data_IF_709435223020
#
_entry.id   IF_709435223020
#
_cell.length_a   1.000
_cell.length_b   1.000
_cell.length_c   1.000
_cell.angle_alpha   90.00
_cell.angle_beta   90.00
_cell.angle_gamma   90.00
#
_symmetry.space_group_name_H-M   'P 1'
#
loop_
_entity.id
_entity.type
_entity.pdbx_description
1 polymer ?
#
# COMPACT_ATOMS: atom_id res chain seq x y z
N UNK A 1 23.46 6.06 63.78
CA UNK A 1 23.16 6.80 63.16
C UNK A 1 23.77 6.31 61.44
N UNK A 2 23.48 7.02 60.67
CA UNK A 2 23.72 8.57 60.01
C UNK A 2 24.85 9.08 60.00
N UNK A 3 25.18 9.17 59.13
CA UNK A 3 25.43 9.37 57.33
C UNK A 3 26.38 9.40 56.72
N UNK A 4 27.07 9.50 55.53
CA UNK A 4 26.17 9.70 54.38
C UNK A 4 26.48 9.05 53.25
N UNK A 5 26.67 9.04 52.04
CA UNK A 5 26.57 8.27 50.02
C UNK A 5 27.89 9.44 49.59
N UNK A 6 27.86 9.32 48.32
CA UNK A 6 27.92 7.62 47.34
C UNK A 6 28.60 8.66 46.18
N UNK A 7 28.63 7.95 44.85
CA UNK A 7 29.17 7.81 43.66
C UNK A 7 30.80 6.91 43.75
N UNK A 8 31.32 6.31 42.17
CA UNK A 8 30.57 6.32 41.38
C UNK A 8 31.33 5.13 40.51
N UNK A 9 30.06 4.21 40.26
CA UNK A 9 30.74 3.21 38.81
C UNK A 9 29.23 3.28 37.89
N UNK A 10 29.68 4.37 37.06
CA UNK A 10 27.78 4.54 36.35
C UNK A 10 28.02 3.37 35.44
N UNK A 11 26.67 3.29 35.25
CA UNK A 11 25.99 1.59 34.25
C UNK A 11 26.43 2.37 32.43
N UNK A 12 27.18 2.13 32.17
CA UNK A 12 27.07 2.86 30.85
C UNK A 12 27.06 1.55 29.84
N UNK A 13 25.45 1.20 29.93
CA UNK A 13 24.53 0.93 29.27
C UNK A 13 24.80 1.38 27.53
N UNK A 14 25.40 1.41 27.25
CA UNK A 14 25.65 1.62 25.78
C UNK A 14 24.64 0.59 24.84
N UNK A 15 23.25 1.60 25.06
CA UNK A 15 22.25 1.45 24.08
C UNK A 15 23.39 1.24 22.55
N UNK A 16 23.70 0.12 22.41
CA UNK A 16 23.55 0.05 20.96
C UNK A 16 22.84 0.75 20.00
N UNK A 17 22.36 1.61 19.69
CA UNK A 17 21.34 1.97 18.83
C UNK A 17 21.83 1.23 17.06
N UNK A 18 20.76 0.58 17.34
CA UNK A 18 20.96 -0.44 15.73
C UNK A 18 20.72 0.64 14.44
N UNK A 19 21.40 1.11 13.96
CA UNK A 19 21.88 1.59 12.74
C UNK A 19 20.28 2.12 12.01
N UNK A 20 19.73 3.23 11.99
CA UNK A 20 18.43 3.29 11.96
C UNK A 20 18.20 2.93 10.05
N UNK A 21 17.53 2.34 9.76
CA UNK A 21 17.88 1.52 8.39
C UNK A 21 18.45 2.33 7.52
N UNK A 22 19.40 1.58 7.26
CA UNK A 22 20.26 2.92 6.10
C UNK A 22 19.60 3.31 4.81
N UNK A 23 19.46 4.62 5.31
CA UNK A 23 18.87 5.98 4.34
C UNK A 23 19.19 5.52 2.99
N UNK A 24 18.60 4.98 2.13
CA UNK A 24 19.29 4.74 0.69
C UNK A 24 19.38 6.18 0.26
N UNK A 25 20.17 6.61 -0.60
CA UNK A 25 19.91 8.31 -0.85
C UNK A 25 19.20 8.66 -1.94
N UNK A 26 18.36 7.09 -2.63
CA UNK A 26 17.02 7.38 -3.33
C UNK A 26 15.88 6.39 -3.00
N UNK A 27 15.66 6.20 -1.63
CA UNK A 27 14.68 6.13 -0.87
C UNK A 27 12.96 6.50 -0.99
N UNK A 28 12.60 5.85 -1.58
CA UNK A 28 10.88 6.34 -1.76
C UNK A 28 10.13 7.10 -0.85
N UNK A 29 9.66 8.13 -1.09
CA UNK A 29 8.74 8.49 -0.03
C UNK A 29 7.95 7.69 0.93
N UNK A 30 7.58 7.89 2.27
CA UNK A 30 7.20 6.55 2.83
C UNK A 30 5.71 6.84 2.35
N UNK A 31 4.96 7.87 2.19
CA UNK A 31 3.62 7.80 1.53
C UNK A 31 3.71 6.99 0.01
N UNK A 32 4.31 6.94 -0.87
CA UNK A 32 4.81 5.82 -1.98
C UNK A 32 4.24 4.71 -1.74
N UNK A 33 5.43 4.48 -0.48
CA UNK A 33 5.34 2.81 0.14
C UNK A 33 3.66 2.46 0.73
N UNK A 34 3.63 3.40 1.44
CA UNK A 34 2.06 3.87 2.31
C UNK A 34 0.93 3.35 0.78
N UNK A 35 1.20 4.09 -0.27
CA UNK A 35 -0.02 4.27 -1.06
C UNK A 35 0.44 2.86 -1.87
N UNK A 36 1.51 1.94 -2.08
CA UNK A 36 1.16 0.45 -2.64
C UNK A 36 0.66 -0.12 -1.98
N UNK A 37 1.25 -0.17 -0.69
CA UNK A 37 0.27 -0.80 0.37
C UNK A 37 -1.07 -1.14 0.26
N UNK A 38 -1.60 0.47 0.35
CA UNK A 38 -3.20 0.65 0.38
C UNK A 38 -3.52 -0.35 -0.85
N UNK A 39 -3.17 0.47 -1.91
CA UNK A 39 -3.72 -0.68 -3.44
C UNK A 39 -3.38 -1.85 -3.22
N UNK A 40 -2.34 -2.55 -2.96
CA UNK A 40 -2.46 -3.99 -2.38
C UNK A 40 -3.50 -4.43 -1.35
N UNK A 41 -3.59 -3.50 -0.30
CA UNK A 41 -4.65 -4.05 0.95
C UNK A 41 -6.33 -3.96 0.11
N UNK A 42 -6.62 -3.03 -0.50
CA UNK A 42 -7.85 -2.82 -1.30
C UNK A 42 -8.16 -3.76 -2.47
N UNK A 43 -7.19 -3.90 -3.29
CA UNK A 43 -7.01 -5.01 -3.90
C UNK A 43 -7.19 -6.75 -3.19
N UNK A 44 -6.61 -7.03 -2.56
CA UNK A 44 -7.07 -8.42 -1.53
C UNK A 44 -8.12 -8.00 -0.88
N UNK A 45 -8.49 -7.34 -0.46
CA UNK A 45 -9.93 -7.29 0.88
C UNK A 45 -11.29 -6.85 0.04
N UNK A 46 -10.91 -6.01 -1.00
CA UNK A 46 -12.32 -5.90 -1.99
C UNK A 46 -12.42 -6.58 -3.45
N UNK A 47 -11.17 -7.43 -3.21
CA UNK A 47 -11.46 -8.31 -5.08
C UNK A 47 -10.86 -7.52 -6.38
N UNK A 48 -10.49 -5.94 -5.83
CA UNK A 48 -10.15 -5.48 -7.26
C UNK A 48 -9.12 -6.03 -8.00
N UNK A 49 -8.69 -5.90 -9.19
CA UNK A 49 -7.43 -6.21 -10.28
C UNK A 49 -6.80 -4.54 -10.48
N UNK A 50 -5.65 -4.31 -10.20
CA UNK A 50 -4.85 -3.44 -9.92
C UNK A 50 -4.50 -2.99 -11.32
N UNK A 51 -4.73 -1.46 -12.24
CA UNK A 51 -4.57 -1.60 -13.29
C UNK A 51 -3.24 -0.61 -13.65
N UNK A 52 -2.38 -1.85 -13.43
CA UNK A 52 -0.97 -1.42 -14.18
C UNK A 52 -0.32 -0.13 -14.44
N UNK A 53 -0.86 0.12 -15.36
CA UNK A 53 -0.03 1.47 -16.27
C UNK A 53 -1.07 2.44 -15.07
N UNK A 54 -1.89 2.24 -14.90
CA UNK A 54 -2.28 3.67 -13.53
C UNK A 54 -1.59 3.85 -12.53
N UNK A 55 -1.32 2.82 -11.88
CA UNK A 55 -0.74 2.47 -10.50
C UNK A 55 0.99 3.03 -11.31
N UNK A 56 1.66 2.35 -12.08
CA UNK A 56 2.98 2.50 -12.24
C UNK A 56 2.98 4.37 -12.83
N UNK A 57 2.11 4.89 -13.55
CA UNK A 57 2.36 6.15 -13.40
C UNK A 57 1.91 6.95 -12.34
N UNK A 58 1.62 6.56 -11.11
CA UNK A 58 1.39 7.28 -9.81
C UNK A 58 2.47 7.13 -9.06
N UNK A 59 3.06 5.79 -8.98
CA UNK A 59 4.23 5.28 -8.36
C UNK A 59 5.80 6.11 -9.12
N UNK A 60 5.58 6.17 -10.26
CA UNK A 60 6.60 6.91 -11.40
C UNK A 60 6.79 8.56 -11.42
N UNK A 61 5.77 9.15 -10.70
CA UNK A 61 5.80 10.83 -10.14
C UNK A 61 6.04 11.03 -8.95
N UNK A 62 6.39 9.70 -7.80
CA UNK A 62 7.16 9.65 -6.67
C UNK A 62 8.46 9.67 -6.77
N UNK A 63 9.36 8.94 -8.23
CA UNK A 63 10.07 8.17 -8.13
C UNK A 63 10.40 7.05 -7.62
N UNK A 64 9.27 6.20 -8.04
CA UNK A 64 9.45 4.57 -7.46
C UNK A 64 8.74 3.54 -8.46
N UNK A 65 9.47 2.46 -8.80
CA UNK A 65 8.64 1.73 -9.93
C UNK A 65 7.95 0.80 -9.14
N UNK A 66 7.40 0.04 -10.07
CA UNK A 66 6.40 -1.12 -9.68
C UNK A 66 7.48 -2.57 -8.77
N UNK A 67 8.69 -2.43 -9.22
CA UNK A 67 9.59 -3.06 -9.21
C UNK A 67 10.34 -3.24 -7.46
N UNK A 68 10.17 -2.19 -6.84
CA UNK A 68 10.53 -1.38 -6.05
C UNK A 68 9.70 -2.12 -4.83
N UNK A 69 8.21 -1.80 -4.86
CA UNK A 69 7.59 -2.17 -3.94
C UNK A 69 6.83 -3.37 -3.99
N UNK A 70 7.24 -4.09 -5.09
CA UNK A 70 6.63 -5.60 -5.03
C UNK A 70 7.16 -6.32 -3.69
N UNK A 71 6.43 -7.51 -3.49
CA UNK A 71 7.02 -8.34 -2.41
C UNK A 71 8.75 -8.85 -2.25
N UNK A 72 8.84 -9.10 -3.70
CA UNK A 72 10.37 -9.41 -3.63
C UNK A 72 11.59 -8.26 -3.76
N UNK A 73 10.78 -6.92 -3.98
CA UNK A 73 11.44 -5.69 -4.47
C UNK A 73 12.22 -4.99 -2.97
N UNK A 74 13.33 -4.32 -3.16
CA UNK A 74 14.07 -3.47 -2.11
C UNK A 74 13.01 -3.14 -1.01
N UNK A 75 11.43 -2.39 -1.10
CA UNK A 75 10.86 -2.15 -0.11
C UNK A 75 10.15 -2.65 0.00
N UNK A 76 10.01 -4.38 -0.58
CA UNK A 76 8.72 -5.37 -0.61
C UNK A 76 8.69 -5.26 1.05
N UNK A 77 9.35 -5.59 2.36
CA UNK A 77 8.76 -5.88 3.39
C UNK A 77 8.39 -4.76 4.35
N UNK A 78 8.37 -3.95 4.05
CA UNK A 78 7.82 -2.30 4.33
C UNK A 78 6.77 -2.04 3.80
N UNK A 79 6.40 -2.75 2.55
CA UNK A 79 5.07 -2.37 1.44
C UNK A 79 4.30 -3.62 2.43
N UNK A 80 4.94 -4.84 2.73
CA UNK A 80 4.23 -5.77 3.23
C UNK A 80 3.44 -5.28 4.97
N UNK A 81 4.27 -4.93 5.29
CA UNK A 81 4.09 -4.60 6.82
C UNK A 81 3.30 -3.17 7.01
N UNK A 82 3.04 -2.92 6.25
CA UNK A 82 1.75 -1.30 5.93
C UNK A 82 0.48 -2.34 5.63
N UNK A 83 0.66 -3.36 3.65
CA UNK A 83 -0.27 -3.99 3.64
C UNK A 83 -1.12 -4.75 4.52
N UNK A 84 -0.01 -5.23 5.60
CA UNK A 84 -0.73 -6.32 6.68
C UNK A 84 -2.15 -5.30 7.42
N UNK A 85 -1.76 -4.56 8.14
CA UNK A 85 -2.38 -2.98 8.81
C UNK A 85 -3.14 -3.02 8.37
N UNK A 86 -3.40 -2.20 7.19
CA UNK A 86 -4.41 -1.54 6.13
C UNK A 86 -5.04 -2.60 5.59
N UNK A 87 -4.88 -3.95 5.61
CA UNK A 87 -5.90 -5.09 5.16
C UNK A 87 -6.48 -5.40 6.05
N UNK A 88 -5.89 -5.71 7.61
CA UNK A 88 -6.57 -6.07 8.43
C UNK A 88 -7.90 -4.41 9.21
N UNK A 89 -7.53 -3.30 8.68
CA UNK A 89 -8.22 -2.33 8.84
C UNK A 89 -9.53 -1.96 8.28
N UNK A 90 -9.21 -2.31 6.70
CA UNK A 90 -10.33 -2.63 5.83
C UNK A 90 -11.44 -3.85 5.99
N UNK A 91 -10.52 -4.56 6.48
CA UNK A 91 -11.38 -5.71 6.77
C UNK A 91 -12.55 -5.36 7.83
N UNK A 92 -12.17 -4.61 8.92
CA UNK A 92 -12.90 -4.77 9.73
C UNK A 92 -14.49 -3.65 9.58
N UNK A 93 -14.09 -2.48 8.56
CA UNK A 93 -14.85 -1.75 7.63
C UNK A 93 -15.05 -2.30 6.20
N UNK A 94 -15.35 -3.50 5.77
CA UNK A 94 -15.07 -3.26 4.60
C UNK A 94 -16.05 -3.15 3.67
N UNK A 95 -17.29 -2.85 4.07
CA UNK A 95 -18.07 -2.41 2.56
C UNK A 95 -17.83 -0.79 2.84
N UNK A 96 -17.98 -0.57 3.63
CA UNK A 96 -17.13 1.61 3.71
C UNK A 96 -15.91 1.58 3.13
N UNK A 97 -15.21 0.97 3.37
CA UNK A 97 -13.25 0.90 3.01
C UNK A 97 -13.43 0.81 1.56
N UNK A 98 -14.25 -0.15 0.69
CA UNK A 98 -14.50 -0.31 -0.84
C UNK A 98 -15.33 0.35 -1.07
N UNK A 99 -16.45 1.01 -0.78
CA UNK A 99 -16.49 2.07 -1.66
C UNK A 99 -15.95 3.39 -1.93
N UNK A 100 -15.59 3.54 -0.46
CA UNK A 100 -14.14 4.73 -0.53
C UNK A 100 -13.55 4.44 -2.01
N UNK A 101 -12.83 3.71 -1.05
CA UNK A 101 -11.32 2.66 -2.05
C UNK A 101 -12.33 2.84 -3.45
N UNK A 102 -13.01 2.60 -4.27
CA UNK A 102 -13.57 2.78 -5.73
C UNK A 102 -13.81 4.05 -6.18
N UNK A 103 -14.26 4.99 -5.08
CA UNK A 103 -14.73 6.39 -5.21
C UNK A 103 -13.58 7.47 -5.10
N UNK A 104 -12.30 6.87 -5.08
CA UNK A 104 -11.01 7.13 -5.04
C UNK A 104 -10.10 6.95 -6.02
N UNK A 105 -9.85 5.32 -6.67
CA UNK A 105 -9.22 4.95 -7.57
C UNK A 105 -9.90 4.30 -8.44
N UNK A 106 -10.88 3.79 -8.16
CA UNK A 106 -11.85 2.94 -9.55
C UNK A 106 -11.98 3.66 -10.80
N UNK A 107 -13.04 3.10 -11.97
CA UNK A 107 -12.88 3.12 -12.75
C UNK A 107 -13.69 5.07 -13.05
N UNK A 108 -14.62 5.62 -12.21
CA UNK A 108 -15.10 6.95 -11.90
C UNK A 108 -14.39 7.50 -10.50
N UNK A 109 -12.81 7.09 -10.37
CA UNK A 109 -11.89 7.45 -9.03
C UNK A 109 -11.50 8.89 -9.10
N UNK A 110 -11.98 9.82 -8.37
CA UNK A 110 -11.82 10.98 -7.90
C UNK A 110 -10.58 11.97 -8.04
N UNK A 111 -10.05 10.45 -7.00
CA UNK A 111 -8.11 10.38 -7.07
C UNK A 111 -7.17 10.57 -8.63
N UNK A 112 -7.80 9.22 -9.07
CA UNK A 112 -6.90 8.87 -10.46
C UNK A 112 -7.96 7.68 -10.58
N UNK A 113 -8.49 7.65 -12.00
CA UNK A 113 -9.03 6.94 -12.42
C UNK A 113 -8.47 5.50 -12.98
N UNK A 114 -9.22 3.99 -12.84
CA UNK A 114 -8.67 3.05 -13.26
C UNK A 114 -7.22 2.09 -12.74
N UNK A 115 -6.63 2.88 -11.61
CA UNK A 115 -5.86 2.11 -10.36
C UNK A 115 -6.37 1.21 -9.89
N UNK A 116 -7.75 0.83 -9.51
CA UNK A 116 -8.56 -0.56 -9.37
C UNK A 116 -9.81 -0.65 -10.17
N UNK A 117 -9.46 -1.94 -10.70
CA UNK A 117 -10.48 -2.57 -11.88
C UNK A 117 -12.01 -3.41 -11.17
N UNK A 118 -12.88 -2.88 -11.55
CA UNK A 118 -13.85 -4.30 -10.90
C UNK A 118 -13.44 -5.90 -11.78
N UNK A 119 -12.97 -6.62 -10.61
CA UNK A 119 -13.15 -8.27 -10.84
C UNK A 119 -14.31 -8.63 -12.55
N UNK A 120 -13.15 -9.33 -13.66
CA UNK A 120 -13.97 -9.36 -14.76
C UNK A 120 -13.68 -8.40 -15.47
N UNK A 121 -13.10 -7.02 -15.56
CA UNK A 121 -12.58 -5.94 -16.14
C UNK A 121 -11.34 -6.14 -16.69
N UNK A 122 -10.91 -6.81 -17.56
CA UNK A 122 -9.59 -6.85 -18.59
C UNK A 122 -9.25 -5.25 -19.55
N UNK A 123 -8.66 -4.59 -18.73
CA UNK A 123 -8.17 -3.99 -20.09
C UNK A 123 -7.51 -4.16 -21.08
N UNK A 124 -9.31 -3.80 -22.17
CA UNK A 124 -8.86 -5.04 -23.56
C UNK A 124 -10.05 -5.34 -23.71
N UNK A 125 -11.19 -5.06 -23.62
CA UNK A 125 -12.76 -5.57 -23.59
C UNK A 125 -12.83 -4.48 -24.85
N UNK A 126 -13.01 -4.85 -26.81
CA UNK A 126 -14.45 -4.67 -27.10
C UNK A 126 -15.71 -4.51 -26.38
N UNK A 127 -16.45 -3.50 -26.75
CA UNK A 127 -17.58 -3.43 -26.06
C UNK A 127 -19.18 -5.08 -25.55
N UNK A 128 -19.18 -4.92 -24.24
CA UNK A 128 -20.14 -6.31 -23.60
C UNK A 128 -21.50 -5.91 -24.41
N UNK A 129 -21.39 -7.04 -25.49
CA UNK A 129 -22.69 -7.37 -26.41
C UNK A 129 -23.82 -7.76 -25.78
N UNK A 130 -25.18 -6.54 -25.56
CA UNK A 130 -25.83 -7.17 -25.02
C UNK A 130 -26.79 -8.38 -25.43
N UNK A 131 -27.32 -8.94 -24.80
CA UNK A 131 -28.20 -10.23 -24.71
C UNK A 131 -29.04 -10.25 -25.56
N UNK A 132 -29.23 -11.03 -26.53
CA UNK A 132 -30.38 -11.02 -27.70
C UNK A 132 -31.72 -11.62 -27.10
N UNK A 133 -32.62 -10.82 -26.41
CA UNK A 133 -34.54 -11.21 -26.52
C UNK A 133 -34.35 -12.52 -28.05
N UNK A 134 -34.97 -13.50 -26.80
CA UNK A 134 -35.82 -14.60 -27.76
C UNK A 134 -36.89 -14.13 -28.53
N UNK A 135 -37.06 -14.30 -30.40
CA UNK A 135 -37.99 -13.68 -30.79
C UNK A 135 -38.72 -15.07 -30.60
N UNK A 136 -40.28 -14.45 -30.28
CA UNK A 136 -41.64 -15.48 -30.53
C UNK A 136 -42.35 -15.19 -31.89
#
# INVERSE_FOLDING_TARGET
MRQIAPYAAAFALTLAALPAQAQIRNAPSPRALEFAAYIFAASNVCGYRIGNEAFEGLLAKQNVRVDDVQPRGPFGNRVQTMFTLMSNQMAQNRDQACIAVAGEYGPEGSITKNVLLPAGQTTGAPARTEPAKPAQ
#
